data_IF_277059185178
#
_entry.id   IF_277059185178
#
_cell.length_a   1.000
_cell.length_b   1.000
_cell.length_c   1.000
_cell.angle_alpha   90.00
_cell.angle_beta   90.00
_cell.angle_gamma   90.00
#
_symmetry.space_group_name_H-M   'P 1'
#
loop_
_entity.id
_entity.type
_entity.pdbx_description
1 polymer ?
#
# COMPACT_ATOMS: atom_id res chain seq x y z
N UNK A 1 -2.11 11.99 -8.75
CA UNK A 1 -0.08 11.92 -8.19
C UNK A 1 0.03 13.69 -8.16
N UNK A 2 0.16 14.44 -8.70
CA UNK A 2 0.28 15.88 -8.38
C UNK A 2 -0.55 16.14 -7.31
N UNK A 3 -1.87 16.43 -7.12
CA UNK A 3 -2.46 16.70 -6.23
C UNK A 3 -2.35 15.79 -5.05
N UNK A 4 -1.73 14.89 -5.01
CA UNK A 4 -1.50 14.43 -3.69
C UNK A 4 0.17 14.08 -3.30
N UNK A 5 1.16 14.40 -4.13
CA UNK A 5 2.42 14.03 -3.89
C UNK A 5 3.10 12.85 -3.89
N UNK A 6 2.20 12.56 -4.56
CA UNK A 6 2.32 10.50 -5.03
C UNK A 6 2.49 10.28 -6.23
N UNK A 7 3.79 9.88 -6.67
CA UNK A 7 4.40 9.04 -8.10
C UNK A 7 4.36 7.99 -8.47
N UNK A 8 4.05 6.85 -7.51
CA UNK A 8 3.88 5.42 -7.57
C UNK A 8 2.30 4.99 -7.09
N UNK A 9 1.74 3.47 -7.60
CA UNK A 9 0.44 3.52 -8.21
C UNK A 9 0.34 1.85 -7.66
N UNK A 10 -0.94 1.63 -6.83
CA UNK A 10 -1.25 -0.08 -6.73
C UNK A 10 -1.78 -0.82 -7.79
N UNK A 11 -1.12 -1.80 -8.47
CA UNK A 11 -1.53 -2.58 -9.29
C UNK A 11 -2.73 -3.53 -8.80
N UNK A 12 -4.17 -3.36 -9.13
CA UNK A 12 -5.14 -4.96 -8.74
C UNK A 12 -5.61 -5.07 -9.97
N UNK A 13 -5.44 -6.76 -9.93
CA UNK A 13 -6.33 -7.05 -11.03
C UNK A 13 -7.24 -8.32 -10.52
N UNK A 14 -8.61 -8.01 -10.50
CA UNK A 14 -9.75 -9.20 -10.41
C UNK A 14 -9.81 -9.22 -8.79
N UNK A 15 -9.67 -8.05 -8.19
CA UNK A 15 -9.52 -7.87 -6.57
C UNK A 15 -7.95 -8.20 -5.80
N UNK A 16 -7.46 -8.61 -6.27
CA UNK A 16 -5.71 -9.01 -5.86
C UNK A 16 -5.32 -8.04 -6.35
N UNK A 17 -4.24 -8.11 -5.52
CA UNK A 17 -3.42 -6.99 -5.23
C UNK A 17 -2.06 -7.53 -5.53
N UNK A 18 -1.63 -7.20 -7.04
CA UNK A 18 -0.63 -7.76 -7.66
C UNK A 18 0.70 -7.08 -7.47
N UNK A 19 0.99 -6.01 -6.55
CA UNK A 19 2.03 -4.73 -6.31
C UNK A 19 1.73 -3.20 -6.35
N UNK A 20 3.13 -3.16 -6.82
CA UNK A 20 2.83 -1.40 -7.09
C UNK A 20 4.17 -1.18 -8.39
N UNK A 21 3.88 -0.04 -8.56
CA UNK A 21 5.13 0.82 -9.28
C UNK A 21 5.17 1.91 -9.78
N UNK A 22 5.71 2.70 -9.75
CA UNK A 22 6.32 3.87 -9.67
C UNK A 22 5.53 4.56 -11.68
N UNK A 23 4.94 5.59 -11.66
CA UNK A 23 4.03 6.37 -12.66
C UNK A 23 5.34 6.41 -14.06
N UNK A 24 6.30 7.05 -14.11
CA UNK A 24 7.20 6.81 -14.89
C UNK A 24 7.55 5.37 -15.22
N UNK A 25 7.37 4.52 -15.09
CA UNK A 25 7.61 2.98 -15.48
C UNK A 25 6.78 2.62 -16.58
N UNK A 26 5.16 3.88 -16.16
CA UNK A 26 4.31 3.10 -17.66
C UNK A 26 4.42 4.15 -18.43
N UNK A 27 5.18 3.33 -19.52
CA UNK A 27 5.59 3.96 -21.07
C UNK A 27 4.34 3.87 -21.64
N UNK A 28 3.40 3.32 -21.65
CA UNK A 28 1.62 2.92 -23.08
C UNK A 28 0.95 2.33 -22.06
N UNK A 29 1.04 1.44 -21.38
CA UNK A 29 -0.25 0.58 -20.77
C UNK A 29 0.32 -0.03 -19.16
N UNK A 30 -0.55 0.17 -18.67
CA UNK A 30 -0.34 -0.09 -17.34
C UNK A 30 0.21 -2.20 -16.86
N UNK A 31 -0.65 -3.26 -18.47
CA UNK A 31 -0.09 -4.29 -18.20
C UNK A 31 1.35 -4.45 -18.75
N UNK A 32 2.21 -3.65 -18.84
CA UNK A 32 3.32 -3.81 -19.56
C UNK A 32 4.55 -3.51 -18.32
N UNK A 33 3.95 -3.08 -17.14
CA UNK A 33 4.90 -2.94 -16.08
C UNK A 33 4.92 -4.06 -15.39
N UNK A 34 6.21 -4.52 -14.66
CA UNK A 34 6.00 -5.11 -13.98
C UNK A 34 6.02 -4.55 -12.77
N UNK A 35 5.06 -5.60 -11.45
CA UNK A 35 4.83 -4.91 -10.32
C UNK A 35 5.90 -5.25 -9.10
N UNK A 36 6.00 -4.45 -8.56
CA UNK A 36 6.97 -4.37 -7.60
C UNK A 36 6.25 -5.21 -6.26
N UNK A 37 6.92 -5.89 -5.52
CA UNK A 37 5.97 -6.13 -4.15
C UNK A 37 6.09 -5.63 -3.08
N UNK A 38 5.35 -5.38 -2.31
CA UNK A 38 5.06 -4.56 -1.06
C UNK A 38 5.34 -5.00 0.08
N UNK A 39 6.65 -4.60 0.62
CA UNK A 39 7.41 -5.36 1.76
C UNK A 39 6.73 -5.41 2.98
N UNK A 40 5.38 -4.77 3.06
CA UNK A 40 4.61 -4.56 4.42
C UNK A 40 3.54 -5.34 4.63
N UNK A 41 2.38 -6.05 4.86
CA UNK A 41 1.21 -6.59 4.60
C UNK A 41 0.69 -6.42 5.66
N UNK A 42 0.05 -5.81 6.32
CA UNK A 42 -1.04 -5.85 7.22
C UNK A 42 -2.51 -6.53 7.22
N UNK A 43 -2.44 -7.19 8.74
CA UNK A 43 -4.30 -7.69 8.70
C UNK A 43 -4.98 -6.67 9.28
N UNK A 44 -6.33 -7.18 8.80
CA UNK A 44 -7.41 -6.31 9.17
C UNK A 44 -7.66 -6.28 11.46
N UNK A 45 -7.17 -7.78 11.73
CA UNK A 45 -6.69 -7.59 13.02
C UNK A 45 -5.70 -7.08 13.75
N UNK A 46 -4.58 -6.95 12.81
CA UNK A 46 -3.40 -5.92 13.27
C UNK A 46 -4.33 -4.65 14.72
N UNK A 47 -3.52 -4.57 15.65
CA UNK A 47 -3.59 -3.22 16.01
C UNK A 47 -2.70 -2.36 15.39
N UNK A 48 -3.39 -0.55 15.27
CA UNK A 48 -2.84 0.38 15.21
C UNK A 48 -1.83 0.45 15.44
N UNK A 49 -0.80 -0.19 16.79
CA UNK A 49 0.22 0.36 17.00
C UNK A 49 1.09 -0.92 16.20
N UNK A 50 1.04 -1.87 15.98
CA UNK A 50 1.33 -3.12 15.12
C UNK A 50 1.61 -2.96 13.61
N UNK A 51 0.21 -1.99 13.07
CA UNK A 51 0.27 -1.80 11.87
C UNK A 51 1.27 -0.46 11.53
N UNK A 52 1.80 0.90 12.78
CA UNK A 52 2.19 1.52 12.40
C UNK A 52 3.84 1.15 13.25
N UNK A 53 4.15 0.45 13.51
CA UNK A 53 5.91 -0.14 13.74
C UNK A 53 6.42 -1.17 12.23
N UNK A 54 5.10 -2.10 11.51
CA UNK A 54 5.35 -2.52 10.71
C UNK A 54 6.02 -1.58 9.24
N UNK A 55 4.96 -0.26 9.14
CA UNK A 55 5.22 0.74 8.15
C UNK A 55 6.16 1.45 8.17
N UNK A 56 6.52 1.72 9.61
CA UNK A 56 7.81 2.24 9.81
C UNK A 56 9.17 1.79 9.56
N UNK A 57 8.94 0.50 10.07
CA UNK A 57 10.39 -0.39 9.64
C UNK A 57 10.66 -0.86 8.30
N UNK A 58 9.51 -1.55 7.52
CA UNK A 58 9.61 -1.21 6.02
C UNK A 58 9.47 0.25 5.30
N UNK A 59 10.03 1.20 5.93
CA UNK A 59 10.36 2.55 4.90
C UNK A 59 9.47 2.93 3.77
N UNK A 60 7.87 2.43 4.85
CA UNK A 60 6.81 2.78 3.45
C UNK A 60 6.07 3.35 4.21
N UNK A 61 5.45 4.30 3.02
CA UNK A 61 3.98 5.63 3.73
C UNK A 61 2.66 4.99 3.79
N UNK A 62 2.78 3.49 3.21
CA UNK A 62 1.58 3.11 2.64
C UNK A 62 1.37 1.43 3.10
N UNK A 63 0.38 1.06 3.50
CA UNK A 63 0.33 -0.34 3.61
C UNK A 63 -0.78 -1.28 3.28
N UNK A 64 -0.65 -2.07 2.46
CA UNK A 64 -1.65 -2.84 2.17
C UNK A 64 -2.31 -3.72 2.78
N UNK A 65 -3.75 -4.28 3.61
CA UNK A 65 -4.29 -4.34 4.34
C UNK A 65 -4.93 -5.85 3.68
N UNK A 66 -4.87 -6.55 4.16
CA UNK A 66 -5.28 -8.02 3.72
C UNK A 66 -6.46 -8.70 4.68
N UNK A 67 -7.23 -9.64 4.26
CA UNK A 67 -7.84 -10.95 5.42
C UNK A 67 -7.24 -12.11 4.68
N UNK A 68 -6.98 -13.02 5.21
CA UNK A 68 -6.32 -14.00 4.65
C UNK A 68 -5.46 -13.49 3.31
N UNK A 69 -6.23 -13.94 1.93
CA UNK A 69 -5.18 -13.60 0.85
C UNK A 69 -5.97 -12.80 -0.12
N UNK A 70 -7.12 -12.18 0.65
CA UNK A 70 -7.86 -11.23 0.09
C UNK A 70 -7.78 -9.64 0.09
N UNK A 71 -7.07 -8.85 -0.54
CA UNK A 71 -7.08 -7.66 -0.28
C UNK A 71 -8.05 -7.18 -0.02
N UNK A 72 -7.62 -6.30 1.45
CA UNK A 72 -9.62 -5.19 1.52
C UNK A 72 -9.01 -3.53 1.57
N UNK A 73 -7.80 -2.87 1.04
CA UNK A 73 -7.33 -1.62 0.78
C UNK A 73 -5.78 -1.25 0.82
N UNK A 74 -5.66 -0.28 1.14
CA UNK A 74 -4.70 0.46 1.14
C UNK A 74 -4.93 1.36 2.72
N UNK A 75 -3.68 1.78 3.59
CA UNK A 75 -3.95 2.63 4.58
C UNK A 75 -2.26 3.05 4.83
N UNK A 76 -2.49 4.46 4.85
CA UNK A 76 -1.39 5.29 5.61
C UNK A 76 -1.10 5.69 6.05
N UNK A 77 0.43 5.95 7.19
CA UNK A 77 0.98 6.19 8.15
C UNK A 77 0.12 7.15 8.62
N UNK A 78 -0.22 7.83 8.01
CA UNK A 78 -0.86 9.51 8.49
C UNK A 78 -2.22 9.24 8.96
N UNK A 79 -2.94 8.27 8.27
CA UNK A 79 -4.06 7.82 8.52
C UNK A 79 -4.19 6.73 9.99
N UNK A 80 -3.06 5.92 9.98
CA UNK A 80 -2.77 5.00 11.38
C UNK A 80 -2.40 6.13 12.49
N UNK A 81 -1.59 6.71 12.34
CA UNK A 81 -1.05 8.36 13.41
C UNK A 81 -2.17 8.71 13.90
N UNK A 82 -3.18 9.50 13.00
CA UNK A 82 -4.08 10.27 13.21
C UNK A 82 -5.17 9.75 14.31
N UNK A 83 -5.34 7.96 14.46
CA UNK A 83 -5.76 7.33 15.35
C UNK A 83 -5.79 6.76 16.18
N UNK A 84 -4.25 6.72 16.44
CA UNK A 84 -3.03 5.95 17.56
C UNK A 84 -3.43 7.42 18.49
N UNK A 85 -3.34 8.88 18.11
CA UNK A 85 -3.21 9.93 19.08
C UNK A 85 -4.69 10.35 19.49
N UNK A 86 -5.83 9.57 18.87
CA UNK A 86 -7.18 10.30 19.40
C UNK A 86 -7.64 9.43 20.29
#
# INVERSE_FOLDING_TARGET
MQAHGVDWFGIVSAGDLLGWAWRDEVADRISTVTPRPFVVRLRGTDTLRDALDAAITGHTRVAPVFDGDRYLGMISVEAISRRVTS
#
